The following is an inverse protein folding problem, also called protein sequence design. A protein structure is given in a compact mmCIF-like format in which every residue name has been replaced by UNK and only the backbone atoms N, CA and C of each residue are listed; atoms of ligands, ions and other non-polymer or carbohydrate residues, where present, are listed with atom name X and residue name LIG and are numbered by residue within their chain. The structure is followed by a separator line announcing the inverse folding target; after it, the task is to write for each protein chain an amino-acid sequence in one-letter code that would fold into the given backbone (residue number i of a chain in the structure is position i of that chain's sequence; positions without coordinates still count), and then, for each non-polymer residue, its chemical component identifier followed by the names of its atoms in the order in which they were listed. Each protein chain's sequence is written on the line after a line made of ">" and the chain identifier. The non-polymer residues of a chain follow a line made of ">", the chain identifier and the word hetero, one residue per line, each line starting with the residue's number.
data_IF_339330372941
#
_entry.id   IF_339330372941
#
_cell.length_a   1.000
_cell.length_b   1.000
_cell.length_c   1.000
_cell.angle_alpha   90.00
_cell.angle_beta   90.00
_cell.angle_gamma   90.00
#
_symmetry.space_group_name_H-M   'P 1'
#
loop_
_entity.id
_entity.type
_entity.pdbx_description
1 polymer ?
#
# COMPACT_ATOMS: atom_id res chain seq x y z
N UNK A 1 7.00 -21.10 -22.30
CA UNK A 1 7.81 -20.01 -20.85
C UNK A 1 6.36 -19.52 -19.99
N UNK A 2 6.47 -19.86 -19.13
CA UNK A 2 5.24 -19.12 -18.16
C UNK A 2 6.26 -17.97 -17.38
N UNK A 3 5.95 -16.88 -17.70
CA UNK A 3 6.60 -15.66 -17.01
C UNK A 3 5.39 -16.14 -15.97
N UNK A 4 6.33 -15.83 -14.53
CA UNK A 4 6.11 -15.44 -13.58
C UNK A 4 4.67 -14.23 -13.63
N UNK A 5 3.43 -14.24 -13.22
CA UNK A 5 2.83 -12.59 -12.87
C UNK A 5 3.50 -11.56 -12.04
N UNK A 6 4.73 -12.41 -11.69
CA UNK A 6 5.81 -11.02 -10.70
C UNK A 6 6.31 -10.65 -11.72
N UNK A 7 6.74 -11.22 -13.07
CA UNK A 7 7.39 -10.81 -14.18
C UNK A 7 6.68 -10.21 -14.98
N UNK A 8 5.59 -9.40 -15.18
CA UNK A 8 4.65 -9.12 -16.12
C UNK A 8 4.75 -7.50 -15.66
N UNK A 9 5.20 -6.69 -17.01
CA UNK A 9 5.21 -5.28 -17.11
C UNK A 9 3.77 -4.34 -17.53
N UNK A 10 3.96 -3.31 -17.18
CA UNK A 10 2.97 -2.92 -17.89
C UNK A 10 2.93 -1.06 -17.85
N UNK A 11 3.26 -0.76 -18.82
CA UNK A 11 3.27 0.26 -19.61
C UNK A 11 2.63 1.04 -19.22
N UNK A 12 2.89 2.49 -19.32
CA UNK A 12 1.81 3.93 -19.44
C UNK A 12 0.71 3.66 -18.25
N UNK A 13 0.62 2.93 -17.51
CA UNK A 13 -0.11 3.16 -16.37
C UNK A 13 0.18 4.03 -15.20
N UNK A 14 0.74 4.75 -14.81
CA UNK A 14 1.28 5.59 -14.24
C UNK A 14 2.26 6.39 -14.93
N UNK A 15 1.81 7.69 -14.26
CA UNK A 15 3.26 9.07 -14.33
C UNK A 15 3.57 9.43 -13.07
N UNK A 16 4.73 10.14 -13.22
CA UNK A 16 5.67 10.46 -12.24
C UNK A 16 5.99 11.96 -12.66
N UNK A 17 5.50 13.10 -12.42
CA UNK A 17 5.36 14.33 -12.82
C UNK A 17 5.10 14.84 -14.53
N UNK A 18 4.09 13.83 -14.75
CA UNK A 18 3.31 13.34 -16.06
C UNK A 18 4.44 13.03 -16.96
N UNK A 19 5.81 12.22 -16.29
CA UNK A 19 6.51 11.37 -17.24
C UNK A 19 5.97 9.65 -17.15
N UNK A 20 5.80 9.10 -18.18
CA UNK A 20 5.02 7.50 -17.89
C UNK A 20 5.99 6.64 -17.60
N UNK A 21 6.08 6.08 -16.11
CA UNK A 21 6.61 4.83 -16.12
C UNK A 21 5.99 3.57 -16.63
N UNK A 22 6.84 2.32 -16.10
CA UNK A 22 6.37 0.81 -16.03
C UNK A 22 6.27 0.44 -14.20
N UNK A 23 5.33 -0.52 -14.28
CA UNK A 23 4.95 -1.07 -13.21
C UNK A 23 5.35 -2.39 -13.21
N UNK A 24 5.63 -3.34 -12.37
CA UNK A 24 5.91 -4.52 -12.21
C UNK A 24 5.09 -5.30 -11.59
N UNK A 25 4.36 -6.64 -12.16
CA UNK A 25 3.40 -7.06 -11.22
C UNK A 25 1.83 -7.45 -11.88
N UNK A 26 1.51 -7.99 -11.67
CA UNK A 26 0.23 -7.97 -12.47
C UNK A 26 -0.95 -6.87 -11.48
N UNK A 27 -1.85 -6.72 -11.86
CA UNK A 27 -2.71 -5.28 -11.53
C UNK A 27 -4.29 -6.64 -10.61
N UNK A 28 -4.22 -5.73 -9.37
CA UNK A 28 -4.83 -6.61 -8.81
C UNK A 28 -6.29 -5.90 -9.02
N UNK A 29 -7.64 -6.75 -8.83
CA UNK A 29 -9.03 -6.28 -9.29
C UNK A 29 -10.47 -6.62 -8.03
N UNK A 30 -10.74 -5.47 -8.35
CA UNK A 30 -12.20 -6.21 -7.11
C UNK A 30 -12.42 -7.22 -7.22
N UNK A 31 -12.86 -8.13 -6.14
CA UNK A 31 -13.02 -9.69 -5.91
C UNK A 31 -12.41 -10.30 -6.43
N UNK A 32 -10.83 -10.28 -6.79
CA UNK A 32 -10.08 -11.23 -6.50
C UNK A 32 -9.50 -11.67 -4.70
N UNK A 33 -9.27 -12.56 -5.00
CA UNK A 33 -8.18 -12.98 -3.41
C UNK A 33 -6.60 -12.53 -2.95
N UNK A 34 -6.92 -11.70 -2.21
CA UNK A 34 -5.89 -11.40 -1.94
C UNK A 34 -4.74 -11.59 -1.86
N UNK A 35 -3.33 -11.79 -2.91
CA UNK A 35 -2.44 -12.62 -2.31
C UNK A 35 -1.81 -12.02 -1.44
N UNK A 36 -0.73 -13.34 -0.55
CA UNK A 36 -0.11 -13.28 0.43
C UNK A 36 1.05 -12.15 0.30
N UNK A 37 1.62 -11.44 0.78
CA UNK A 37 2.84 -10.92 1.21
C UNK A 37 4.18 -11.07 2.01
N UNK A 38 4.62 -10.28 1.50
CA UNK A 38 6.17 -10.44 2.68
C UNK A 38 6.20 -9.21 3.39
N UNK A 39 6.64 -8.26 4.22
CA UNK A 39 7.17 -7.07 4.13
C UNK A 39 7.95 -7.29 5.89
N UNK A 40 8.60 -5.92 6.00
CA UNK A 40 9.30 -5.72 7.15
C UNK A 40 9.03 -4.78 8.08
N UNK A 41 8.76 -5.22 9.58
CA UNK A 41 8.08 -4.08 10.54
C UNK A 41 9.48 -3.12 10.92
N UNK A 42 9.19 -2.29 11.81
CA UNK A 42 10.39 -1.90 12.53
C UNK A 42 11.58 -2.43 13.55
N UNK A 43 11.43 -3.76 13.40
CA UNK A 43 12.00 -4.55 14.04
C UNK A 43 12.82 -5.39 13.09
N UNK A 44 12.64 -5.12 11.94
CA UNK A 44 13.25 -6.15 11.05
C UNK A 44 12.55 -7.29 10.84
N UNK A 45 11.24 -7.69 11.63
CA UNK A 45 10.66 -8.89 11.63
C UNK A 45 9.88 -8.68 10.28
N UNK A 46 9.60 -9.90 10.01
CA UNK A 46 8.63 -10.58 8.46
C UNK A 46 7.26 -10.64 8.98
N UNK A 47 6.63 -9.60 8.31
CA UNK A 47 5.19 -9.83 8.77
C UNK A 47 4.54 -9.95 7.22
N UNK A 48 3.17 -10.84 7.18
CA UNK A 48 2.79 -11.33 6.07
C UNK A 48 1.14 -10.64 6.22
N UNK A 49 0.49 -11.24 5.27
CA UNK A 49 -1.17 -10.77 5.19
C UNK A 49 -1.86 -11.62 6.15
N UNK A 50 -1.45 -12.96 6.34
CA UNK A 50 -1.71 -13.86 7.81
C UNK A 50 -1.95 -13.23 9.05
N UNK A 51 -0.94 -12.63 9.28
CA UNK A 51 -0.55 -11.64 10.63
C UNK A 51 -2.20 -10.91 10.65
N UNK A 52 -2.52 -10.32 10.05
CA UNK A 52 -4.05 -9.86 10.02
C UNK A 52 -5.64 -10.21 9.92
N UNK A 53 -5.07 -11.89 9.94
CA UNK A 53 -6.47 -12.66 9.50
C UNK A 53 -7.76 -12.04 10.77
N UNK A 54 -9.22 -11.97 9.93
CA UNK A 54 -10.37 -12.11 10.75
C UNK A 54 -10.22 -10.02 10.95
N UNK A 55 -9.10 -9.37 10.27
CA UNK A 55 -9.42 -7.70 10.10
C UNK A 55 -9.88 -7.52 8.87
N UNK A 56 -10.37 -6.49 8.69
CA UNK A 56 -10.67 -5.66 7.26
C UNK A 56 -9.41 -4.99 7.07
N UNK A 57 -8.27 -5.01 6.37
CA UNK A 57 -7.12 -3.99 5.89
C UNK A 57 -7.41 -3.20 5.00
N UNK A 58 -7.12 -1.89 5.45
CA UNK A 58 -7.30 -0.87 3.91
C UNK A 58 -5.71 -0.90 4.05
N UNK A 59 -5.15 -1.01 2.70
CA UNK A 59 -3.47 -1.12 2.48
C UNK A 59 -3.59 -0.25 1.65
N UNK A 60 -2.29 0.91 1.76
CA UNK A 60 -1.74 2.07 1.10
C UNK A 60 -0.10 1.81 0.84
N UNK A 61 -0.09 1.78 -0.58
CA UNK A 61 1.02 2.00 -1.09
C UNK A 61 1.91 3.35 -1.57
N UNK A 62 2.83 3.73 -1.06
CA UNK A 62 3.38 4.82 -1.26
C UNK A 62 4.90 4.93 -1.96
N UNK A 63 5.28 6.16 -2.26
CA UNK A 63 6.91 5.78 -3.16
C UNK A 63 7.43 6.34 -2.06
N UNK A 64 7.19 7.25 -0.85
CA UNK A 64 8.06 7.60 0.67
C UNK A 64 7.18 7.85 1.37
N UNK A 65 7.22 7.72 3.17
CA UNK A 65 6.70 8.66 3.85
C UNK A 65 6.85 10.09 3.87
N UNK A 66 8.12 9.68 3.31
CA UNK A 66 9.14 11.12 3.57
C UNK A 66 8.87 12.00 2.42
N UNK A 67 7.42 12.09 1.93
CA UNK A 67 7.05 13.62 0.99
C UNK A 67 5.97 13.83 1.23
N UNK A 68 5.53 15.47 0.61
CA UNK A 68 4.62 16.34 0.88
C UNK A 68 3.25 15.19 1.37
N UNK A 69 2.81 14.96 -0.06
CA UNK A 69 1.78 14.02 -0.18
C UNK A 69 1.72 12.98 1.02
N UNK A 70 2.28 11.69 0.95
CA UNK A 70 2.45 10.67 1.64
C UNK A 70 2.29 11.23 2.91
N UNK A 71 3.13 12.33 3.36
CA UNK A 71 2.76 12.79 5.12
C UNK A 71 1.62 13.32 5.31
N UNK A 72 0.30 14.23 4.45
CA UNK A 72 -0.51 14.38 4.49
C UNK A 72 -1.53 12.95 4.49
N UNK A 73 -1.39 11.95 3.17
CA UNK A 73 -2.32 10.93 3.41
C UNK A 73 -1.94 9.92 4.47
N UNK A 74 -0.88 9.90 4.97
CA UNK A 74 -1.08 9.28 6.49
C UNK A 74 -1.17 9.67 7.73
N UNK A 75 -1.35 11.11 8.11
CA UNK A 75 -2.31 11.45 8.55
C UNK A 75 -3.76 11.46 8.75
N UNK A 76 -4.22 11.71 7.60
CA UNK A 76 -5.24 11.68 7.10
C UNK A 76 -5.84 10.41 7.75
N UNK A 77 -5.40 9.46 6.99
CA UNK A 77 -5.67 7.79 7.36
C UNK A 77 -5.47 7.54 8.79
N UNK A 78 -4.32 8.08 9.64
CA UNK A 78 -4.37 7.84 11.01
C UNK A 78 -5.73 8.79 11.98
N UNK A 79 -5.84 9.69 11.41
CA UNK A 79 -7.03 10.68 11.89
C UNK A 79 -8.33 9.48 11.59
N UNK A 80 -8.90 8.86 10.67
CA UNK A 80 -9.85 8.40 10.33
C UNK A 80 -9.80 7.09 10.79
N UNK A 81 -8.36 6.18 11.30
CA UNK A 81 -8.54 4.92 12.12
C UNK A 81 -8.83 5.20 13.60
N UNK A 82 -8.99 6.62 14.04
CA UNK A 82 -9.25 6.60 15.19
C UNK A 82 -10.99 6.37 15.30
N UNK A 83 -11.65 6.77 14.29
CA UNK A 83 -12.71 6.69 14.32
C UNK A 83 -13.83 5.70 13.77
N UNK A 84 -13.09 4.52 13.16
CA UNK A 84 -13.39 3.00 12.58
C UNK A 84 -13.36 2.05 13.75
N UNK A 85 -13.72 0.98 13.57
CA UNK A 85 -13.98 -0.26 14.29
C UNK A 85 -13.05 -0.61 14.31
N UNK A 86 -12.62 -1.29 15.84
CA UNK A 86 -11.34 -2.13 15.91
C UNK A 86 -10.78 -3.44 14.87
N UNK A 87 -11.82 -3.73 14.56
CA UNK A 87 -11.60 -4.81 13.57
C UNK A 87 -11.51 -4.58 11.94
N UNK A 88 -10.32 -3.14 11.32
CA UNK A 88 -10.12 -2.25 10.56
C UNK A 88 -8.45 -2.41 10.97
N UNK A 89 -7.78 -2.29 10.31
CA UNK A 89 -6.09 -2.27 10.08
C UNK A 89 -6.02 -1.47 9.10
N UNK A 90 -5.39 -0.09 9.47
CA UNK A 90 -4.62 -0.04 8.52
C UNK A 90 -3.54 0.78 8.34
N UNK A 91 -3.03 -0.16 6.94
CA UNK A 91 -1.48 0.04 6.74
C UNK A 91 -0.69 0.45 5.51
N UNK A 92 0.56 1.07 5.88
CA UNK A 92 0.96 2.09 4.73
C UNK A 92 2.23 0.87 4.31
N UNK A 93 2.70 0.85 3.25
CA UNK A 93 3.50 0.54 2.87
C UNK A 93 4.23 0.65 1.75
N UNK A 94 5.89 0.78 1.99
CA UNK A 94 6.89 1.56 1.12
C UNK A 94 8.32 0.78 1.19
N UNK A 95 9.01 1.27 0.01
CA UNK A 95 10.12 1.06 0.35
C UNK A 95 11.26 1.64 1.11
N UNK A 96 10.94 2.86 1.61
CA UNK A 96 11.79 3.06 2.85
C UNK A 96 12.26 1.87 3.55
N UNK A 97 13.67 2.23 4.53
CA UNK A 97 13.91 1.24 5.58
C UNK A 97 13.23 1.18 6.75
N UNK A 98 12.91 0.43 7.11
CA UNK A 98 12.54 0.15 8.40
C UNK A 98 12.56 1.36 9.76
N UNK A 99 14.00 1.70 9.77
CA UNK A 99 14.24 2.57 10.31
C UNK A 99 14.16 4.62 10.15
N UNK A 100 14.05 4.70 9.04
CA UNK A 100 13.31 5.86 8.33
C UNK A 100 11.56 5.88 8.72
N UNK A 101 11.14 4.60 8.34
CA UNK A 101 9.67 4.48 8.77
C UNK A 101 9.16 4.47 10.25
N UNK A 102 10.25 4.46 11.32
CA UNK A 102 9.90 4.37 12.79
C UNK A 102 10.03 5.31 13.06
N UNK A 103 11.75 6.40 12.44
CA UNK A 103 11.67 7.96 12.68
C UNK A 103 10.35 8.84 12.27
N UNK A 104 9.71 8.68 11.48
CA UNK A 104 8.83 9.43 10.61
C UNK A 104 7.32 8.90 11.42
N UNK A 105 7.12 8.19 12.26
CA UNK A 105 6.25 7.63 12.97
C UNK A 105 6.27 7.97 14.18
N UNK A 106 7.65 8.21 14.46
CA UNK A 106 7.80 9.25 15.94
C UNK A 106 7.66 10.58 15.98
N UNK A 107 8.46 11.11 14.79
CA UNK A 107 8.29 12.61 14.89
C UNK A 107 7.10 13.34 14.59
N UNK A 108 5.81 12.61 13.89
CA UNK A 108 4.50 12.93 13.50
C UNK A 108 3.62 12.07 14.22
N UNK A 109 3.60 11.39 15.31
CA UNK A 109 2.82 11.07 16.32
C UNK A 109 1.81 10.11 15.69
N UNK A 110 2.04 9.02 14.85
CA UNK A 110 1.82 8.41 14.25
C UNK A 110 1.50 6.96 14.98
N UNK A 111 0.29 6.94 15.38
CA UNK A 111 -0.05 5.37 16.25
C UNK A 111 -0.97 4.54 15.56
N UNK A 112 -1.68 4.94 15.19
CA UNK A 112 -2.94 4.31 14.63
C UNK A 112 -2.66 3.30 13.06
N UNK A 113 -1.94 3.92 12.39
CA UNK A 113 -1.37 3.26 11.11
C UNK A 113 -0.33 2.34 11.38
N UNK A 114 0.11 1.20 10.58
CA UNK A 114 1.14 0.60 10.40
C UNK A 114 1.62 0.59 9.36
N UNK A 115 3.08 0.84 9.40
CA UNK A 115 4.17 0.98 8.69
C UNK A 115 4.70 -0.35 8.45
N UNK A 116 4.92 -0.80 7.17
CA UNK A 116 5.93 -1.71 6.68
C UNK A 116 6.40 -1.77 5.77
N UNK A 117 8.09 -2.38 5.50
CA UNK A 117 8.86 -1.74 4.56
C UNK A 117 9.07 -3.05 3.44
N UNK A 118 8.77 -2.61 2.14
CA UNK A 118 8.87 -4.07 1.28
C UNK A 118 10.05 -3.62 0.62
N UNK A 119 11.59 -3.32 1.47
CA UNK A 119 12.73 -2.60 0.54
C UNK A 119 13.65 -3.86 0.36
N UNK A 120 13.32 -5.19 1.35
CA UNK A 120 14.15 -6.23 0.82
C UNK A 120 13.92 -6.96 -0.72
N UNK A 121 12.80 -7.45 -0.73
CA UNK A 121 12.35 -8.45 -2.03
C UNK A 121 11.26 -7.77 -2.78
N UNK A 122 10.81 -6.24 -2.66
CA UNK A 122 9.58 -6.15 -2.98
C UNK A 122 8.39 -6.57 -3.28
N UNK A 123 8.17 -7.51 -2.26
CA UNK A 123 7.36 -8.85 -2.67
C UNK A 123 6.06 -8.32 -2.67
N UNK A 124 5.53 -7.21 -1.64
CA UNK A 124 4.39 -6.43 -2.30
C UNK A 124 4.03 -5.47 -3.17
N UNK A 125 4.87 -4.97 -3.76
CA UNK A 125 5.31 -4.24 -4.81
C UNK A 125 4.67 -4.66 -5.73
N UNK A 126 5.18 -6.18 -6.14
CA UNK A 126 5.79 -7.19 -7.48
C UNK A 126 4.25 -8.02 -7.47
N UNK A 127 3.39 -8.61 -6.14
CA UNK A 127 2.41 -9.34 -6.25
C UNK A 127 1.33 -8.42 -6.44
N UNK A 128 1.18 -7.65 -5.95
CA UNK A 128 0.29 -5.92 -6.04
C UNK A 128 0.35 -5.25 -6.94
N UNK A 129 1.29 -5.90 -8.17
CA UNK A 129 1.45 -4.70 -9.12
C UNK A 129 1.49 -3.35 -8.83
N UNK A 130 2.60 -2.65 -7.78
CA UNK A 130 2.68 -1.20 -7.24
C UNK A 130 4.06 -0.79 -8.08
N UNK A 131 5.16 -1.80 -8.06
CA UNK A 131 6.50 -1.55 -8.02
C UNK A 131 6.90 -1.01 -9.55
N UNK A 132 7.35 0.35 -9.07
CA UNK A 132 7.70 1.01 -10.30
C UNK A 132 9.36 0.52 -10.73
N UNK A 133 9.15 -0.10 -12.12
CA UNK A 133 10.30 -0.70 -12.51
C UNK A 133 11.85 0.52 -12.17
N UNK A 134 11.68 1.23 -12.93
CA UNK A 134 12.59 2.33 -13.39
C UNK A 134 13.05 3.22 -11.73
N UNK A 135 12.13 3.55 -11.13
CA UNK A 135 12.53 3.92 -9.31
C UNK A 135 13.11 2.91 -8.33
N UNK A 136 12.40 2.03 -8.63
CA UNK A 136 12.59 1.03 -7.34
C UNK A 136 11.53 1.31 -5.84
N UNK A 137 10.52 2.31 -6.53
CA UNK A 137 9.61 2.96 -5.16
C UNK A 137 8.22 1.95 -5.77
N UNK A 138 7.32 2.45 -4.84
CA UNK A 138 6.14 1.58 -4.97
C UNK A 138 5.27 3.05 -5.36
N UNK A 139 4.53 2.64 -6.25
CA UNK A 139 2.98 3.84 -6.81
C UNK A 139 2.32 3.92 -5.82
N UNK A 140 1.69 4.98 -6.27
CA UNK A 140 0.51 5.35 -5.10
C UNK A 140 -1.00 4.30 -5.68
N UNK A 141 -1.14 3.22 -4.73
CA UNK A 141 -2.40 3.12 -4.81
C UNK A 141 -3.09 2.23 -3.22
N UNK A 142 -3.93 2.43 -3.50
CA UNK A 142 -4.90 1.84 -2.06
C UNK A 142 -6.25 0.52 -2.28
N UNK A 143 -5.98 -0.23 -1.60
CA UNK A 143 -6.62 -1.73 -1.19
C UNK A 143 -7.60 -1.85 -0.15
N UNK A 144 -8.80 -2.13 -0.55
CA UNK A 144 -9.75 -2.26 0.98
C UNK A 144 -9.32 -4.10 0.79
N UNK A 145 -9.01 -4.45 1.48
CA UNK A 145 -9.56 -6.22 1.49
C UNK A 145 -10.31 -6.86 2.94
N UNK A 146 -11.15 -7.26 2.70
CA UNK A 146 -12.52 -7.99 3.65
C UNK A 146 -11.37 -9.04 4.68
N UNK A 147 -12.58 -9.39 5.76
CA UNK A 147 -11.84 -10.47 6.53
C UNK A 147 -11.80 -11.74 5.91
N UNK A 148 -12.37 -12.01 5.04
CA UNK A 148 -12.51 -13.30 3.93
C UNK A 148 -11.52 -13.10 3.23
N UNK A 149 -10.30 -12.12 3.11
CA UNK A 149 -9.10 -12.37 1.99
C UNK A 149 -9.64 -11.34 0.53
N UNK A 150 -11.36 -11.06 0.70
CA UNK A 150 -11.37 -10.60 -1.02
C UNK A 150 -11.20 -9.12 -1.01
N UNK A 151 -10.72 -8.70 -1.98
CA UNK A 151 -10.07 -7.53 -2.61
C UNK A 151 -11.46 -6.40 -2.74
N UNK A 152 -12.44 -5.77 -1.97
CA UNK A 152 -13.59 -5.07 -2.21
C UNK A 152 -13.06 -3.65 -3.05
N UNK A 153 -11.97 -2.97 -2.76
CA UNK A 153 -11.84 -1.91 -3.47
C UNK A 153 -10.50 -1.88 -3.92
N UNK A 154 -10.14 -0.94 -4.86
CA UNK A 154 -8.73 -1.37 -5.32
C UNK A 154 -8.48 0.66 -6.20
N UNK A 155 -7.54 1.06 -5.95
CA UNK A 155 -7.29 2.79 -6.53
C UNK A 155 -5.67 2.58 -7.00
N UNK A 156 -5.61 2.39 -8.45
CA UNK A 156 -4.29 3.03 -8.47
C UNK A 156 -3.77 4.46 -9.16
N UNK A 157 -3.20 5.27 -8.54
CA UNK A 157 -3.20 6.51 -8.72
C UNK A 157 -2.55 6.98 -9.64
N UNK A 158 -3.14 7.54 -11.10
CA UNK A 158 -2.19 7.45 -12.11
C UNK A 158 -1.09 8.27 -11.93
N UNK A 159 -1.35 9.46 -11.98
CA UNK A 159 -0.07 10.20 -11.26
C UNK A 159 0.10 10.09 -9.44
N UNK A 160 1.39 9.89 -9.64
CA UNK A 160 2.32 9.69 -8.63
C UNK A 160 2.04 11.05 -7.43
N UNK A 161 2.58 12.08 -7.70
CA UNK A 161 2.01 13.49 -7.03
C UNK A 161 0.88 13.79 -6.47
N UNK A 162 -0.41 13.05 -7.04
CA UNK A 162 -1.84 12.98 -6.57
C UNK A 162 -2.14 12.54 -5.50
N UNK A 163 -3.39 13.00 -5.08
CA UNK A 163 -3.81 12.46 -3.64
C UNK A 163 -4.59 11.21 -4.37
N UNK A 164 -5.10 9.66 -3.45
CA UNK A 164 -6.25 9.12 -3.48
C UNK A 164 -7.32 9.55 -3.33
N UNK A 165 -8.16 9.10 -3.62
CA UNK A 165 -9.64 9.51 -3.58
C UNK A 165 -10.01 9.02 -2.07
N UNK A 166 -9.78 9.74 -1.13
CA UNK A 166 -9.88 9.21 0.11
C UNK A 166 -11.41 9.44 0.54
N UNK A 167 -12.03 9.64 -0.04
CA UNK A 167 -13.66 9.69 0.28
C UNK A 167 -14.32 8.25 -0.46
N UNK A 168 -14.04 8.10 -1.42
CA UNK A 168 -14.07 6.56 -2.51
C UNK A 168 -13.73 5.55 -1.30
N UNK A 169 -12.59 5.10 -0.86
CA UNK A 169 -12.11 4.17 -0.12
C UNK A 169 -12.45 4.35 1.22
N UNK A 170 -12.97 5.43 1.65
CA UNK A 170 -13.35 5.70 2.85
C UNK A 170 -15.01 5.46 3.09
N UNK A 171 -15.62 5.87 2.18
CA UNK A 171 -17.00 5.03 1.79
C UNK A 171 -17.13 3.48 1.57
N UNK A 172 -16.10 3.09 0.49
CA UNK A 172 -16.13 1.40 0.62
C UNK A 172 -15.44 0.77 1.93
N UNK A 173 -14.94 1.17 2.78
CA UNK A 173 -14.67 0.36 3.95
C UNK A 173 -15.84 0.86 5.01
N UNK A 174 -16.75 1.94 4.84
CA UNK A 174 -17.28 1.60 6.03
C UNK A 174 -18.70 1.50 5.64
N UNK A 175 -18.96 0.26 4.01
CA UNK A 175 -19.90 -0.89 4.01
C UNK A 175 -19.60 -2.05 4.20
N UNK A 176 -18.11 -2.40 4.72
CA UNK A 176 -17.94 -3.38 5.24
C UNK A 176 -18.20 -4.09 6.57
#
# INVERSE_FOLDING_TARGET
>A
MSGSEDDMERENVVTVNGDSVSLLGAAVKLGDKASNFKVLDSDLKEIDLGSFNGKIKLIASVPSLDTPICDLQIKRFNDEAAKTSKDVVIIFISMDLPFAQKRFCQAYDIKKVKTFSDHRNADFGLKYGVLIKELRLLSRAVFIIDKEDTVKYVEYVKELTSHPDYDAALNALKKL
#
